data_IF_104968596788
#
_entry.id   IF_104968596788
#
_cell.length_a   1.000
_cell.length_b   1.000
_cell.length_c   1.000
_cell.angle_alpha   90.00
_cell.angle_beta   90.00
_cell.angle_gamma   90.00
#
_symmetry.space_group_name_H-M   'P 1'
#
loop_
_entity.id
_entity.type
_entity.pdbx_description
1 polymer ?
#
# COMPACT_ATOMS: atom_id res chain seq x y z
N UNK A 1 17.86 16.45 -2.79
CA UNK A 1 17.46 16.55 -3.73
C UNK A 1 16.27 17.51 -3.73
N UNK A 2 16.27 19.03 -3.82
CA UNK A 2 15.31 20.09 -3.93
C UNK A 2 14.19 19.58 -4.57
N UNK A 3 13.97 18.74 -4.46
CA UNK A 3 12.37 18.56 -5.37
C UNK A 3 11.01 19.55 -4.99
N UNK A 4 10.25 20.30 -5.71
CA UNK A 4 9.17 20.46 -5.37
C UNK A 4 8.00 19.63 -4.81
N UNK A 5 7.12 20.38 -4.34
CA UNK A 5 5.90 19.61 -3.84
C UNK A 5 5.27 19.06 -5.24
N UNK A 6 5.20 19.99 -6.24
CA UNK A 6 4.72 19.38 -7.81
C UNK A 6 5.18 18.23 -8.30
N UNK A 7 6.95 17.84 -7.88
CA UNK A 7 7.21 16.69 -8.76
C UNK A 7 8.24 17.52 -9.60
N UNK A 8 8.42 18.99 -9.97
CA UNK A 8 10.03 19.52 -10.55
C UNK A 8 10.46 19.76 -9.46
N UNK A 9 12.04 18.93 -10.17
CA UNK A 9 13.51 19.31 -9.64
C UNK A 9 13.88 20.84 -9.34
N UNK A 10 13.88 21.42 -8.34
CA UNK A 10 14.27 22.85 -8.62
C UNK A 10 16.09 22.80 -8.60
N UNK A 11 16.79 21.78 -8.84
CA UNK A 11 17.72 21.49 -9.22
C UNK A 11 18.66 21.99 -10.49
N UNK A 12 17.39 21.39 -11.30
CA UNK A 12 17.36 21.44 -12.84
C UNK A 12 16.99 23.07 -13.49
N UNK A 13 16.62 23.91 -12.37
CA UNK A 13 15.98 25.29 -12.40
C UNK A 13 17.00 26.43 -12.45
N UNK A 14 16.73 27.08 -13.59
CA UNK A 14 17.98 28.01 -13.78
C UNK A 14 17.74 29.27 -12.59
N UNK A 15 16.70 29.72 -12.48
CA UNK A 15 16.61 30.29 -11.39
C UNK A 15 16.60 30.14 -10.09
N UNK A 16 17.19 29.27 -9.92
CA UNK A 16 17.53 28.31 -8.76
C UNK A 16 19.13 28.73 -8.69
N UNK A 17 19.80 28.18 -9.74
CA UNK A 17 20.90 28.25 -10.22
C UNK A 17 21.52 29.39 -9.95
N UNK A 18 20.79 30.52 -10.76
CA UNK A 18 21.42 32.06 -10.96
C UNK A 18 20.91 33.12 -9.64
N UNK A 19 20.52 32.09 -8.39
CA UNK A 19 20.28 32.78 -6.57
C UNK A 19 19.27 33.17 -6.52
N UNK A 20 18.34 33.28 -8.25
CA UNK A 20 17.16 34.20 -8.04
C UNK A 20 15.88 33.66 -7.01
N UNK A 21 15.71 32.39 -6.96
CA UNK A 21 14.94 31.38 -6.41
C UNK A 21 15.42 30.58 -5.27
N UNK A 22 14.82 30.63 -3.98
CA UNK A 22 15.05 29.23 -3.28
C UNK A 22 14.35 28.88 -3.98
N UNK A 23 15.19 27.37 -3.07
CA UNK A 23 13.99 25.72 -3.41
C UNK A 23 12.93 25.98 -2.94
N UNK A 24 11.66 25.33 -3.75
CA UNK A 24 10.55 24.99 -3.21
C UNK A 24 10.32 23.90 -1.93
N UNK A 25 11.25 22.92 -2.13
CA UNK A 25 11.35 21.74 -1.47
C UNK A 25 9.81 20.90 -1.56
N UNK A 26 9.91 19.61 -1.01
CA UNK A 26 8.86 18.55 -0.33
C UNK A 26 8.09 19.74 0.75
N UNK A 27 6.44 19.02 0.06
CA UNK A 27 5.44 19.91 1.44
C UNK A 27 5.97 19.64 3.25
N UNK A 28 6.73 18.46 2.76
CA UNK A 28 7.15 18.18 4.21
C UNK A 28 8.00 19.16 5.02
N UNK A 29 8.96 19.89 3.88
CA UNK A 29 10.20 20.35 4.43
C UNK A 29 10.32 22.04 4.83
N UNK A 30 10.64 22.03 5.43
CA UNK A 30 10.81 23.98 6.08
C UNK A 30 11.57 24.57 5.09
N UNK A 31 12.40 24.28 4.07
CA UNK A 31 12.62 25.23 2.66
C UNK A 31 11.04 25.24 2.15
N UNK A 32 10.14 24.17 2.61
CA UNK A 32 8.45 24.88 1.75
C UNK A 32 8.13 25.61 2.43
N UNK A 33 8.09 25.54 3.66
CA UNK A 33 7.74 26.81 4.49
C UNK A 33 8.23 27.79 4.35
N UNK A 34 9.70 28.16 4.27
CA UNK A 34 10.05 29.69 4.18
C UNK A 34 9.48 29.76 2.64
N UNK A 35 9.76 28.86 2.20
CA UNK A 35 9.30 29.42 0.38
C UNK A 35 7.48 30.07 0.10
N UNK A 36 7.17 29.77 0.60
CA UNK A 36 5.60 29.39 0.85
C UNK A 36 5.53 30.99 1.27
N UNK A 37 6.49 31.02 3.20
CA UNK A 37 6.05 32.13 3.66
C UNK A 37 6.69 33.77 2.75
N UNK A 38 7.83 33.50 2.15
CA UNK A 38 8.55 34.64 0.94
C UNK A 38 7.81 34.67 -0.17
N UNK A 39 7.13 33.96 -0.81
CA UNK A 39 6.05 34.06 -1.93
C UNK A 39 5.14 35.37 -1.42
N UNK A 40 4.11 34.38 -0.03
CA UNK A 40 2.71 35.22 0.32
C UNK A 40 3.42 36.81 0.93
N UNK A 41 4.74 37.22 1.46
CA UNK A 41 5.72 38.37 1.68
C UNK A 41 5.64 39.39 0.33
N UNK A 42 6.26 38.59 -0.84
CA UNK A 42 6.84 39.20 -2.09
C UNK A 42 5.63 39.49 -3.08
N UNK A 43 4.55 38.85 -3.07
CA UNK A 43 3.56 38.56 -3.91
C UNK A 43 1.95 38.41 -3.23
N UNK A 44 1.52 38.52 -2.50
CA UNK A 44 0.54 38.52 -1.53
C UNK A 44 -0.35 37.21 -1.99
N UNK A 45 0.45 36.24 -2.02
CA UNK A 45 0.27 34.77 -2.49
C UNK A 45 1.10 33.55 -2.66
N UNK A 46 1.25 32.74 -1.84
CA UNK A 46 1.64 31.67 -2.00
C UNK A 46 1.16 30.53 -3.16
N UNK A 47 2.23 29.75 -3.66
CA UNK A 47 1.87 28.79 -5.08
C UNK A 47 1.12 27.89 -4.20
N UNK A 48 -0.79 28.06 -4.95
CA UNK A 48 -1.61 27.28 -4.41
C UNK A 48 -1.52 25.61 -4.08
N UNK A 49 -0.14 24.65 -4.77
CA UNK A 49 -0.34 23.51 -5.05
C UNK A 49 0.82 23.22 -3.60
N UNK A 50 2.07 24.02 -3.45
CA UNK A 50 2.95 24.12 -2.08
C UNK A 50 2.16 24.09 -1.14
N UNK A 51 1.01 25.27 -0.84
CA UNK A 51 0.79 25.67 0.07
C UNK A 51 -0.26 24.58 0.73
N UNK A 52 -0.97 23.75 -0.51
CA UNK A 52 -2.19 22.65 0.14
C UNK A 52 -1.23 21.43 0.22
N UNK A 53 -0.10 21.30 -0.47
CA UNK A 53 1.06 20.19 0.11
C UNK A 53 1.48 20.40 1.83
N UNK A 54 1.79 21.79 2.21
CA UNK A 54 2.07 21.84 2.99
C UNK A 54 0.97 21.93 4.37
N UNK A 55 -0.05 21.96 4.08
CA UNK A 55 -1.25 22.08 4.97
C UNK A 55 -1.28 20.32 4.82
N UNK A 56 -1.75 19.66 3.66
CA UNK A 56 -2.01 18.66 3.64
C UNK A 56 -0.59 17.54 4.84
N UNK A 57 0.23 18.05 4.32
CA UNK A 57 1.46 17.40 5.09
C UNK A 57 1.83 16.22 3.46
N UNK A 58 1.80 16.67 2.86
CA UNK A 58 2.60 15.88 1.43
C UNK A 58 3.76 16.38 0.98
N UNK A 59 4.55 14.88 0.89
CA UNK A 59 6.13 15.23 0.71
C UNK A 59 5.95 15.71 -0.90
N UNK A 60 5.83 15.30 -2.12
CA UNK A 60 5.20 15.42 -3.02
C UNK A 60 3.27 14.88 -3.53
N UNK A 61 3.29 15.75 -4.51
CA UNK A 61 1.61 15.65 -5.08
C UNK A 61 1.81 14.36 -6.07
N UNK A 62 2.74 14.02 -7.05
CA UNK A 62 2.52 13.10 -7.75
C UNK A 62 2.58 11.90 -7.45
N UNK A 63 3.96 11.84 -6.06
CA UNK A 63 4.21 10.19 -5.41
C UNK A 63 2.88 9.84 -4.17
N UNK A 64 2.99 11.47 -3.19
CA UNK A 64 2.25 10.76 -2.22
C UNK A 64 0.78 11.03 -2.07
N UNK A 65 -0.05 12.10 -2.95
CA UNK A 65 -1.38 12.32 -2.89
C UNK A 65 -2.23 11.53 -3.40
N UNK A 66 -2.96 11.03 -2.77
CA UNK A 66 -3.99 10.05 -3.23
C UNK A 66 -5.08 10.91 -4.55
N UNK A 67 -5.34 12.10 -3.86
CA UNK A 67 -6.43 13.10 -5.01
C UNK A 67 -5.25 13.12 -6.34
N UNK A 68 -4.55 13.20 -6.09
CA UNK A 68 -3.36 13.74 -7.89
C UNK A 68 -3.64 12.41 -9.10
N UNK A 69 -4.06 12.91 -10.01
CA UNK A 69 -3.86 14.44 -10.58
C UNK A 69 -5.11 15.20 -9.72
N UNK A 70 -5.49 15.97 -9.16
CA UNK A 70 -6.44 16.88 -8.89
C UNK A 70 -6.72 18.37 -9.61
N UNK A 71 -7.64 18.81 -9.34
CA UNK A 71 -8.34 19.95 -9.82
C UNK A 71 -7.04 21.19 -9.69
N UNK A 72 -6.34 21.25 -9.00
CA UNK A 72 -5.02 22.08 -8.67
C UNK A 72 -4.02 22.21 -9.64
N UNK A 73 -4.29 20.88 -10.01
CA UNK A 73 -3.36 21.02 -11.26
C UNK A 73 -3.92 20.88 -12.80
N UNK A 74 -5.42 20.49 -13.01
CA UNK A 74 -6.03 21.19 -13.98
C UNK A 74 -6.36 22.07 -14.69
N UNK A 75 -6.49 23.02 -13.86
CA UNK A 75 -7.05 24.07 -13.16
C UNK A 75 -6.56 25.50 -13.48
N UNK A 76 -4.74 25.36 -12.96
CA UNK A 76 -3.98 25.81 -12.56
C UNK A 76 -2.93 25.97 -13.96
N UNK A 77 -2.14 27.13 -13.75
CA UNK A 77 -0.62 27.20 -14.66
C UNK A 77 0.17 26.01 -14.25
N UNK A 78 -0.18 25.11 -13.86
CA UNK A 78 1.30 24.09 -13.02
C UNK A 78 1.58 23.51 -14.60
N UNK A 79 2.67 23.16 -14.50
CA UNK A 79 3.87 22.43 -15.12
C UNK A 79 2.98 21.17 -16.01
N UNK A 80 2.09 20.45 -16.08
CA UNK A 80 1.45 19.43 -16.16
C UNK A 80 0.63 19.52 -17.31
N UNK A 81 0.65 18.77 -18.35
CA UNK A 81 -0.07 18.96 -19.85
C UNK A 81 -1.41 18.04 -19.29
N UNK A 82 -2.71 18.49 -19.83
CA UNK A 82 -3.76 17.25 -19.93
C UNK A 82 -3.64 16.25 -20.15
N UNK A 83 -2.67 16.19 -21.50
CA UNK A 83 -2.59 14.71 -21.93
C UNK A 83 -1.44 13.55 -20.79
N UNK A 84 -0.65 14.56 -19.87
CA UNK A 84 -0.18 13.68 -19.17
C UNK A 84 -0.77 13.56 -17.64
N UNK A 85 -1.61 14.41 -16.93
CA UNK A 85 -2.77 14.37 -16.01
C UNK A 85 -3.41 13.24 -16.41
N UNK A 86 -4.30 13.19 -17.73
CA UNK A 86 -5.06 12.21 -18.31
C UNK A 86 -4.64 10.81 -18.36
N UNK A 87 -3.28 10.49 -18.73
CA UNK A 87 -2.30 9.56 -18.46
C UNK A 87 -2.61 8.83 -16.95
N UNK A 88 -1.90 9.66 -16.61
CA UNK A 88 -1.52 9.57 -14.85
C UNK A 88 -3.11 9.11 -13.79
N UNK A 89 -3.92 9.58 -14.52
CA UNK A 89 -5.09 9.50 -14.00
C UNK A 89 -5.78 7.70 -14.62
N UNK A 90 -5.66 7.74 -15.38
CA UNK A 90 -5.97 6.23 -16.35
C UNK A 90 -5.06 5.68 -15.83
N UNK A 91 -3.89 5.75 -16.07
CA UNK A 91 -2.51 4.53 -15.38
C UNK A 91 -2.43 4.21 -13.67
N UNK A 92 -2.77 5.08 -12.86
CA UNK A 92 -3.41 5.02 -11.39
C UNK A 92 -4.40 4.11 -11.61
N UNK A 93 -5.32 4.43 -12.19
CA UNK A 93 -7.08 3.36 -12.49
C UNK A 93 -6.07 2.03 -12.79
N UNK A 94 -5.76 1.76 -13.62
CA UNK A 94 -5.06 0.58 -14.28
C UNK A 94 -3.98 0.26 -13.08
N UNK A 95 -3.35 0.53 -12.41
CA UNK A 95 -2.30 -0.08 -11.21
C UNK A 95 -3.49 -0.46 -10.10
N UNK A 96 -4.51 -0.08 -9.73
CA UNK A 96 -5.33 -0.38 -9.17
C UNK A 96 -6.05 -1.62 -9.91
N UNK A 97 -6.11 -2.16 -10.91
CA UNK A 97 -6.47 -3.05 -11.95
C UNK A 97 -5.34 -4.55 -11.82
N UNK A 98 -4.94 -4.94 -10.50
CA UNK A 98 -3.73 -5.57 -10.50
C UNK A 98 -3.77 -6.62 -11.65
N UNK A 99 -2.37 -6.72 -12.40
CA UNK A 99 -2.55 -7.73 -13.21
C UNK A 99 -1.57 -8.87 -12.64
N UNK A 100 -2.06 -10.69 -13.26
CA UNK A 100 -1.54 -11.39 -12.74
C UNK A 100 -0.11 -11.72 -13.31
N UNK A 101 0.65 -12.68 -12.88
CA UNK A 101 1.86 -13.01 -13.10
C UNK A 101 2.15 -13.10 -15.17
N UNK A 102 1.30 -13.75 -15.29
CA UNK A 102 0.76 -14.05 -16.57
C UNK A 102 0.41 -12.77 -17.38
N UNK A 103 0.20 -11.56 -17.09
CA UNK A 103 -0.42 -10.13 -17.71
C UNK A 103 -1.50 -9.93 -17.70
N UNK A 104 -2.61 -11.50 -17.35
CA UNK A 104 -4.02 -11.01 -17.22
C UNK A 104 -4.53 -10.27 -16.37
N UNK A 105 -5.76 -9.68 -16.58
CA UNK A 105 -6.12 -8.72 -15.43
C UNK A 105 -6.77 -10.00 -14.43
N UNK A 106 -7.04 -9.38 -13.36
CA UNK A 106 -7.05 -9.95 -12.15
C UNK A 106 -8.56 -10.29 -12.36
N UNK A 107 -9.88 -11.27 -12.39
CA UNK A 107 -10.79 -10.59 -12.05
C UNK A 107 -11.89 -11.99 -10.93
N UNK A 108 -12.22 -11.92 -10.25
CA UNK A 108 -13.50 -13.20 -9.43
C UNK A 108 -14.27 -13.36 -9.69
N UNK A 109 -13.89 -14.62 -9.89
CA UNK A 109 -14.77 -15.71 -10.56
C UNK A 109 -16.42 -16.00 -9.75
N UNK A 110 -17.86 -15.78 -10.00
CA UNK A 110 -18.61 -15.89 -9.27
C UNK A 110 -18.83 -17.07 -8.22
N UNK A 111 -18.37 -18.17 -8.69
CA UNK A 111 -18.54 -19.14 -8.35
C UNK A 111 -17.59 -19.16 -7.03
N UNK A 112 -16.83 -18.50 -6.84
CA UNK A 112 -15.92 -18.29 -5.40
C UNK A 112 -17.22 -17.46 -4.03
N UNK A 113 -18.28 -17.27 -4.99
CA UNK A 113 -19.29 -16.63 -3.59
C UNK A 113 -20.36 -17.18 -3.72
N UNK A 114 -20.70 -18.05 -4.79
CA UNK A 114 -21.81 -19.45 -4.29
C UNK A 114 -21.11 -19.93 -3.37
N UNK A 115 -19.72 -20.55 -3.93
CA UNK A 115 -18.83 -21.43 -2.70
C UNK A 115 -18.86 -21.12 -1.14
N UNK A 116 -18.73 -19.74 -1.19
CA UNK A 116 -18.94 -19.02 0.12
C UNK A 116 -19.91 -19.11 0.99
N UNK A 117 -21.31 -18.64 0.49
CA UNK A 117 -22.19 -18.80 0.71
C UNK A 117 -22.98 -20.38 1.00
N UNK A 118 -21.79 -21.29 0.35
CA UNK A 118 -22.07 -22.88 0.66
C UNK A 118 -21.98 -23.49 1.77
N UNK A 119 -20.60 -22.54 2.44
CA UNK A 119 -19.76 -23.23 4.00
C UNK A 119 -20.83 -23.28 5.13
N UNK A 120 -20.35 -23.78 5.60
CA UNK A 120 -21.49 -23.67 7.30
C UNK A 120 -20.43 -22.32 8.31
N UNK A 121 -21.07 -21.49 8.49
CA UNK A 121 -20.44 -19.98 8.77
C UNK A 121 -20.13 -20.33 10.23
N UNK A 122 -20.15 -21.19 10.94
CA UNK A 122 -20.14 -21.53 12.18
C UNK A 122 -18.46 -22.02 12.39
N UNK A 123 -18.23 -23.11 11.50
CA UNK A 123 -17.24 -23.56 10.92
C UNK A 123 -15.58 -22.63 10.35
N UNK A 124 -16.76 -21.71 9.81
CA UNK A 124 -15.45 -20.75 8.49
C UNK A 124 -15.17 -19.81 9.29
N UNK A 125 -15.94 -19.41 10.49
CA UNK A 125 -16.05 -18.37 11.83
C UNK A 125 -14.75 -18.81 12.71
N UNK A 126 -14.80 -19.84 13.27
CA UNK A 126 -13.44 -20.45 14.14
C UNK A 126 -12.54 -20.93 13.19
N UNK A 127 -12.75 -21.36 12.02
CA UNK A 127 -11.51 -21.94 11.57
C UNK A 127 -10.73 -20.39 10.76
N UNK A 128 -11.57 -19.71 10.87
CA UNK A 128 -10.64 -18.57 10.12
C UNK A 128 -9.80 -17.15 11.13
N UNK A 129 -10.62 -17.33 12.65
CA UNK A 129 -10.63 -16.38 13.51
C UNK A 129 -11.16 -15.13 13.32
N UNK A 130 -12.57 -15.35 12.77
CA UNK A 130 -13.66 -14.16 12.13
C UNK A 130 -14.53 -14.36 12.65
N UNK A 131 -15.42 -13.28 12.47
CA UNK A 131 -16.85 -13.04 13.45
C UNK A 131 -17.94 -12.72 12.45
N UNK A 132 -18.81 -13.11 12.59
CA UNK A 132 -20.34 -12.36 11.99
C UNK A 132 -20.71 -10.78 12.10
N UNK A 133 -20.98 -10.16 11.03
CA UNK A 133 -21.44 -8.84 11.35
C UNK A 133 -22.97 -8.62 11.62
N UNK A 134 -23.47 -8.03 12.81
CA UNK A 134 -24.93 -8.10 13.14
C UNK A 134 -25.87 -7.92 12.46
N UNK A 135 -25.99 -7.12 11.16
CA UNK A 135 -26.52 -7.34 10.05
C UNK A 135 -26.20 -8.62 9.07
N UNK A 136 -25.08 -8.73 8.48
CA UNK A 136 -25.01 -9.64 7.52
C UNK A 136 -23.60 -8.98 7.01
N UNK A 137 -23.32 -10.47 6.52
CA UNK A 137 -21.65 -10.80 6.07
C UNK A 137 -20.31 -11.05 7.37
N UNK A 138 -19.37 -11.62 6.62
CA UNK A 138 -17.87 -11.74 7.69
C UNK A 138 -17.44 -10.33 8.22
N UNK A 139 -17.18 -10.54 9.47
CA UNK A 139 -16.24 -8.91 9.52
C UNK A 139 -14.52 -9.75 9.69
N UNK A 140 -13.76 -9.74 8.92
CA UNK A 140 -12.25 -10.22 9.29
C UNK A 140 -11.50 -9.05 9.19
N UNK A 141 -10.18 -8.87 10.22
CA UNK A 141 -9.04 -8.30 9.83
C UNK A 141 -8.29 -8.27 8.73
N UNK A 142 -7.63 -7.67 8.38
CA UNK A 142 -7.02 -7.39 7.11
C UNK A 142 -5.98 -5.89 7.86
N UNK A 143 -4.26 -6.22 7.87
CA UNK A 143 -3.62 -5.47 8.32
C UNK A 143 -4.39 -4.81 9.97
N UNK A 144 -4.37 -3.28 9.33
CA UNK A 144 -5.23 -2.41 10.40
C UNK A 144 -5.97 -1.83 10.36
N UNK A 145 -7.29 -2.68 9.32
CA UNK A 145 -8.40 -2.45 8.93
C UNK A 145 -9.29 -3.46 9.23
N UNK A 146 -10.83 -3.13 9.38
CA UNK A 146 -11.87 -4.46 9.58
C UNK A 146 -12.28 -4.02 7.47
N UNK A 147 -12.39 -5.86 7.06
CA UNK A 147 -12.97 -6.04 5.81
C UNK A 147 -14.43 -6.82 6.10
N UNK A 148 -15.77 -6.24 5.89
CA UNK A 148 -17.05 -7.00 5.41
C UNK A 148 -17.02 -7.76 4.44
N UNK A 149 -16.73 -8.79 4.60
CA UNK A 149 -17.15 -9.77 3.41
C UNK A 149 -18.76 -9.85 3.05
N UNK A 150 -19.71 -9.69 2.10
CA UNK A 150 -20.90 -9.78 2.02
C UNK A 150 -21.46 -10.94 1.11
N UNK A 151 -20.88 -11.99 0.79
CA UNK A 151 -21.46 -13.21 -0.03
C UNK A 151 -23.13 -12.90 -0.49
N UNK A 152 -23.83 -12.27 0.02
CA UNK A 152 -25.32 -11.94 -0.96
C UNK A 152 -24.56 -10.96 -1.86
N UNK A 153 -24.01 -9.66 -1.43
CA UNK A 153 -23.85 -8.72 -2.22
C UNK A 153 -23.11 -8.71 -2.84
N UNK A 154 -21.88 -10.07 -3.07
CA UNK A 154 -20.95 -10.15 -3.58
C UNK A 154 -20.39 -9.22 -4.17
N UNK A 155 -19.66 -8.56 -2.90
CA UNK A 155 -19.15 -7.08 -2.25
C UNK A 155 -18.20 -7.42 -1.30
N UNK A 156 -17.18 -6.87 -1.16
CA UNK A 156 -16.43 -6.46 0.11
C UNK A 156 -16.35 -4.77 0.78
N UNK A 157 -16.23 -4.67 1.59
CA UNK A 157 -16.57 -3.05 2.28
C UNK A 157 -15.27 -2.85 3.06
N UNK A 158 -14.47 -1.86 3.24
CA UNK A 158 -13.62 -1.73 4.54
C UNK A 158 -14.15 -0.59 5.53
N UNK A 159 -13.73 -0.91 6.56
CA UNK A 159 -14.25 0.15 7.42
C UNK A 159 -13.55 1.61 7.55
N UNK A 160 -14.53 2.66 7.37
CA UNK A 160 -13.77 4.08 7.32
C UNK A 160 -14.45 4.63 8.55
N UNK A 161 -14.25 5.58 9.34
CA UNK A 161 -14.49 6.22 10.35
C UNK A 161 -15.92 5.91 10.93
N UNK A 162 -16.35 4.84 10.94
CA UNK A 162 -17.37 4.10 11.43
C UNK A 162 -18.68 3.90 10.24
N UNK A 163 -18.03 3.49 9.03
CA UNK A 163 -18.81 3.58 7.91
C UNK A 163 -18.00 2.73 6.89
N UNK A 164 -19.05 2.04 6.16
CA UNK A 164 -18.74 1.27 5.40
C UNK A 164 -18.81 1.32 3.58
N UNK A 165 -17.50 1.49 3.22
CA UNK A 165 -16.76 2.10 1.65
C UNK A 165 -17.06 0.83 0.53
N UNK A 166 -17.43 0.83 0.09
CA UNK A 166 -17.30 -0.51 -1.42
C UNK A 166 -15.66 -0.71 -1.78
N UNK A 167 -15.55 -1.83 -1.76
CA UNK A 167 -13.99 -2.01 -2.45
C UNK A 167 -14.01 -2.56 -3.69
N UNK A 168 -13.31 -1.63 -4.46
CA UNK A 168 -13.89 -1.88 -6.14
C UNK A 168 -11.91 -2.41 -6.99
N UNK A 169 -11.52 -3.15 -5.39
CA UNK A 169 -10.08 -3.84 -6.08
C UNK A 169 -9.86 -5.25 -6.15
N UNK A 170 -10.03 -5.64 -7.54
CA UNK A 170 -10.24 -7.44 -7.80
C UNK A 170 -9.81 -8.25 -6.88
N UNK A 171 -8.77 -7.70 -6.87
CA UNK A 171 -7.42 -8.75 -5.90
C UNK A 171 -7.40 -8.59 -5.07
N UNK A 172 -7.74 -7.41 -3.95
CA UNK A 172 -8.37 -7.65 -2.30
C UNK A 172 -9.23 -8.66 -2.67
N UNK A 173 -10.86 -8.56 -3.15
CA UNK A 173 -11.56 -9.74 -3.01
C UNK A 173 -11.45 -10.72 -3.42
N UNK A 174 -10.40 -11.03 -4.32
CA UNK A 174 -10.10 -12.52 -4.44
C UNK A 174 -9.46 -12.54 -3.78
N UNK A 175 -8.63 -12.30 -2.88
CA UNK A 175 -7.50 -12.88 -1.92
C UNK A 175 -8.33 -13.21 -0.76
N UNK A 176 -9.46 -11.69 -0.25
CA UNK A 176 -10.26 -12.18 0.83
C UNK A 176 -11.01 -13.46 0.66
N UNK A 177 -11.68 -14.32 -0.59
CA UNK A 177 -12.27 -14.99 -0.77
C UNK A 177 -11.50 -15.96 -1.05
N UNK A 178 -10.37 -16.03 -1.04
CA UNK A 178 -9.30 -17.48 -1.69
C UNK A 178 -8.83 -17.50 0.21
N UNK A 179 -8.79 -16.78 0.88
CA UNK A 179 -8.24 -16.51 2.62
C UNK A 179 -9.61 -17.48 2.88
N UNK A 180 -11.01 -17.03 2.94
CA UNK A 180 -12.43 -17.50 3.64
C UNK A 180 -12.34 -19.09 2.99
N UNK A 181 -12.02 -19.85 2.11
CA UNK A 181 -12.35 -20.48 1.40
C UNK A 181 -11.55 -21.74 1.66
N UNK A 182 -10.49 -21.62 1.55
CA UNK A 182 -8.62 -21.89 1.90
C UNK A 182 -8.47 -22.56 3.32
N UNK A 183 -8.87 -21.44 3.69
CA UNK A 183 -8.29 -21.50 5.80
C UNK A 183 -9.26 -22.54 6.37
N UNK A 184 -8.37 -23.50 7.12
CA UNK A 184 -9.02 -24.57 7.93
C UNK A 184 -8.06 -24.49 9.53
N UNK A 185 -8.50 -25.96 10.06
CA UNK A 185 -8.40 -25.66 11.64
C UNK A 185 -6.90 -25.37 12.00
N UNK A 186 -5.87 -25.57 11.19
CA UNK A 186 -4.10 -25.51 11.47
C UNK A 186 -4.21 -24.66 12.21
N UNK A 187 -3.09 -24.39 13.05
CA UNK A 187 -2.81 -22.87 14.02
C UNK A 187 -1.69 -22.18 13.11
N UNK A 188 -1.58 -21.56 13.56
CA UNK A 188 0.46 -20.98 13.01
C UNK A 188 1.37 -21.83 14.15
N UNK A 189 1.96 -21.62 12.76
CA UNK A 189 3.23 -23.08 13.43
C UNK A 189 4.46 -21.17 14.38
N UNK A 190 4.41 -20.66 13.69
CA UNK A 190 4.92 -19.63 14.56
C UNK A 190 6.62 -19.39 14.34
N UNK A 191 6.57 -20.20 13.36
CA UNK A 191 8.12 -20.19 12.35
C UNK A 191 8.30 -19.52 11.07
N UNK A 192 8.68 -18.26 10.67
CA UNK A 192 9.05 -17.46 9.85
C UNK A 192 10.28 -18.54 8.49
N UNK A 193 10.06 -18.76 7.38
CA UNK A 193 10.45 -19.30 6.63
C UNK A 193 10.26 -18.79 4.82
N UNK A 194 11.47 -18.36 4.31
CA UNK A 194 10.77 -17.36 3.38
C UNK A 194 10.54 -18.07 1.80
N UNK A 195 10.14 -17.72 0.61
CA UNK A 195 9.43 -17.91 -0.47
C UNK A 195 10.09 -19.58 -0.95
N UNK A 196 11.73 -19.78 -0.69
CA UNK A 196 12.83 -20.79 -0.96
C UNK A 196 12.60 -21.81 -0.39
N UNK A 197 11.59 -21.73 1.19
CA UNK A 197 11.77 -22.71 1.74
C UNK A 197 10.50 -23.08 2.02
N UNK A 198 9.39 -22.88 1.21
CA UNK A 198 8.03 -23.12 0.69
C UNK A 198 8.04 -24.88 -0.05
N UNK A 199 6.80 -25.54 0.33
CA UNK A 199 6.93 -26.48 -0.75
C UNK A 199 6.74 -26.54 -2.02
N UNK A 200 6.02 -24.67 -1.98
CA UNK A 200 5.65 -23.95 -3.64
C UNK A 200 7.04 -23.16 -4.24
N UNK A 201 7.68 -23.70 -3.59
CA UNK A 201 9.20 -22.52 -3.87
C UNK A 201 9.52 -22.51 -5.32
N UNK A 202 9.08 -23.34 -6.05
CA UNK A 202 9.60 -23.00 -7.94
C UNK A 202 8.58 -22.66 -8.08
N UNK A 203 7.58 -22.02 -7.67
CA UNK A 203 6.30 -21.37 -8.15
C UNK A 203 7.11 -19.41 -8.03
N UNK A 204 7.88 -19.47 -7.55
CA UNK A 204 8.16 -18.06 -7.10
C UNK A 204 9.76 -17.76 -7.94
N UNK A 205 9.23 -17.97 -9.08
CA UNK A 205 10.64 -17.97 -10.20
C UNK A 205 10.38 -16.88 -11.54
N UNK A 206 11.17 -16.01 -11.96
CA UNK A 206 11.35 -15.42 -13.16
C UNK A 206 9.40 -14.68 -13.04
N UNK A 207 8.69 -14.55 -13.84
CA UNK A 207 7.49 -13.82 -13.75
C UNK A 207 7.01 -13.84 -12.37
N UNK A 208 6.95 -15.16 -11.74
CA UNK A 208 6.10 -14.95 -10.37
C UNK A 208 7.10 -14.78 -9.63
N UNK A 209 8.25 -14.30 -9.24
CA UNK A 209 8.94 -13.52 -8.69
C UNK A 209 8.57 -12.49 -7.82
N UNK A 210 9.09 -12.75 -6.41
CA UNK A 210 8.16 -11.63 -5.59
C UNK A 210 8.66 -10.27 -6.02
N UNK A 211 7.64 -9.11 -6.26
CA UNK A 211 8.32 -8.21 -6.52
C UNK A 211 8.31 -7.18 -5.46
N UNK A 212 9.53 -7.09 -5.13
CA UNK A 212 10.71 -6.36 -3.81
C UNK A 212 11.09 -4.86 -3.99
N UNK A 213 11.51 -5.38 -5.44
CA UNK A 213 12.09 -3.91 -5.87
C UNK A 213 11.74 -2.40 -5.73
N UNK A 214 10.74 -2.16 -5.92
CA UNK A 214 9.92 -0.90 -6.25
C UNK A 214 10.23 -0.28 -4.49
N UNK A 215 10.08 -1.73 -3.16
CA UNK A 215 10.44 -1.51 -2.16
C UNK A 215 11.66 -0.58 -1.58
N UNK A 216 12.79 -1.45 -2.75
CA UNK A 216 14.21 -1.22 -2.97
C UNK A 216 14.39 0.09 -2.86
N UNK A 217 13.89 0.56 -3.97
CA UNK A 217 14.02 1.83 -4.81
C UNK A 217 13.68 3.25 -3.61
N UNK A 218 12.72 2.45 -2.98
CA UNK A 218 11.64 3.40 -2.48
C UNK A 218 12.34 3.99 -1.06
N UNK A 219 12.50 3.19 -0.20
CA UNK A 219 12.81 2.74 1.02
C UNK A 219 14.57 2.85 1.13
N UNK A 220 15.52 2.30 0.18
CA UNK A 220 16.46 2.06 0.76
C UNK A 220 17.28 2.90 1.40
N UNK A 221 17.37 3.77 0.99
CA UNK A 221 17.99 5.16 2.08
C UNK A 221 16.70 6.05 2.82
N UNK A 222 15.73 5.55 3.01
CA UNK A 222 14.33 6.19 3.75
C UNK A 222 13.74 4.94 4.59
N UNK A 223 14.82 4.86 5.62
CA UNK A 223 14.39 3.75 6.59
C UNK A 223 13.45 4.31 7.56
N UNK A 224 13.34 5.42 7.77
CA UNK A 224 12.33 6.14 8.81
C UNK A 224 10.94 6.22 7.85
N UNK A 225 10.87 6.38 6.48
CA UNK A 225 9.77 6.32 5.90
C UNK A 225 9.61 4.45 5.72
N UNK A 226 9.73 3.95 5.99
CA UNK A 226 9.34 1.98 5.75
C UNK A 226 9.28 1.98 7.03
N UNK A 227 9.59 2.32 7.96
CA UNK A 227 9.18 2.47 9.56
C UNK A 227 7.75 2.79 9.84
N UNK A 228 7.67 4.18 9.31
CA UNK A 228 6.40 4.73 8.86
C UNK A 228 4.98 4.09 8.13
N UNK A 229 5.85 3.18 6.92
CA UNK A 229 4.65 2.47 5.91
C UNK A 229 4.09 1.63 6.78
N UNK A 230 5.09 0.32 7.42
CA UNK A 230 4.74 -0.65 8.17
C UNK A 230 3.85 -0.15 9.01
N UNK A 231 3.98 0.66 10.30
CA UNK A 231 3.69 0.73 11.65
C UNK A 231 1.98 1.44 10.73
N UNK A 232 1.92 2.10 9.84
CA UNK A 232 0.33 2.50 9.08
C UNK A 232 0.00 1.58 8.54
N UNK A 233 0.34 0.36 8.23
CA UNK A 233 -0.70 -0.88 8.25
C UNK A 233 -0.52 -1.75 9.50
N UNK A 234 -0.35 -1.37 10.79
CA UNK A 234 -0.53 -2.02 11.85
C UNK A 234 0.70 -3.17 11.92
N UNK A 235 2.03 -2.71 11.15
CA UNK A 235 3.49 -3.46 11.61
C UNK A 235 3.20 -3.78 12.77
N UNK A 236 4.09 -4.55 13.27
CA UNK A 236 4.34 -4.96 14.53
C UNK A 236 5.84 -5.23 14.53
N UNK A 237 6.85 -4.10 15.13
CA UNK A 237 8.21 -3.79 14.77
C UNK A 237 9.34 -5.75 15.49
N UNK A 238 10.48 -5.92 14.89
CA UNK A 238 10.89 -7.14 15.32
C UNK A 238 12.31 -7.10 14.84
N UNK A 239 13.21 -7.43 15.68
CA UNK A 239 14.42 -7.58 15.93
C UNK A 239 15.53 -8.58 14.70
N UNK A 240 15.21 -8.54 13.47
CA UNK A 240 15.98 -9.52 12.70
C UNK A 240 16.52 -8.94 11.51
N UNK A 241 16.24 -7.18 10.43
CA UNK A 241 17.09 -6.33 9.94
C UNK A 241 16.82 -4.99 10.53
N UNK A 242 17.69 -3.68 9.72
CA UNK A 242 17.86 -2.67 10.39
C UNK A 242 16.46 -2.05 10.23
N UNK A 243 15.44 -2.53 9.80
CA UNK A 243 14.15 -2.62 9.95
C UNK A 243 13.35 -3.66 9.47
N UNK A 244 12.37 -4.67 10.53
CA UNK A 244 11.61 -5.36 9.92
C UNK A 244 10.25 -5.20 10.90
N UNK A 245 8.98 -6.20 10.27
CA UNK A 245 7.77 -5.71 10.75
C UNK A 245 7.04 -6.73 9.99
N UNK A 246 6.01 -7.61 11.39
CA UNK A 246 5.41 -8.09 10.88
C UNK A 246 3.71 -7.49 10.93
N UNK A 247 3.06 -8.00 9.70
CA UNK A 247 1.90 -7.62 9.26
C UNK A 247 0.97 -8.78 9.25
N UNK A 248 0.04 -7.90 10.04
CA UNK A 248 -1.25 -9.14 9.82
C UNK A 248 -2.28 -9.45 8.50
N UNK A 249 -1.98 -10.05 7.85
CA UNK A 249 -2.43 -9.90 6.19
C UNK A 249 -3.74 -10.31 6.44
N UNK A 250 -4.14 -11.59 7.06
CA UNK A 250 -5.55 -12.20 7.78
C UNK A 250 -5.04 -13.15 9.18
N UNK A 251 -6.28 -13.34 9.96
CA UNK A 251 -5.36 -13.61 10.99
C UNK A 251 -4.60 -14.71 11.40
N UNK A 252 -4.95 -15.60 10.45
CA UNK A 252 -3.62 -16.98 10.38
C UNK A 252 -2.59 -17.10 9.06
N UNK A 253 -2.37 -15.74 8.97
CA UNK A 253 -1.66 -15.01 7.65
C UNK A 253 -0.52 -13.89 7.58
N UNK A 254 0.37 -13.90 9.13
CA UNK A 254 1.19 -13.01 9.29
C UNK A 254 2.42 -13.18 7.86
N UNK A 255 2.88 -11.76 7.93
CA UNK A 255 3.79 -11.86 6.58
C UNK A 255 4.77 -11.29 7.17
N UNK A 256 5.80 -11.36 7.25
CA UNK A 256 6.94 -10.42 7.54
C UNK A 256 8.11 -9.94 6.55
N UNK A 257 8.26 -8.54 6.73
CA UNK A 257 8.99 -7.56 5.43
C UNK A 257 10.30 -7.07 6.37
N UNK A 258 11.47 -7.44 5.59
CA UNK A 258 12.73 -6.85 6.11
C UNK A 258 13.52 -6.02 5.21
N UNK A 259 14.11 -5.24 6.14
CA UNK A 259 14.61 -3.96 5.06
C UNK A 259 15.98 -4.23 5.54
N UNK A 260 17.13 -4.26 4.88
CA UNK A 260 18.52 -3.44 5.21
C UNK A 260 18.55 -2.96 4.77
N UNK A 261 19.47 -1.55 4.78
CA UNK A 261 19.22 0.22 4.55
C UNK A 261 20.65 -0.15 3.42
N UNK A 262 20.62 0.42 2.52
CA UNK A 262 21.48 1.16 1.46
C UNK A 262 22.60 1.29 2.40
N UNK A 263 24.17 0.84 2.50
CA UNK A 263 25.02 1.30 2.98
C UNK A 263 26.24 2.08 1.33
N UNK A 264 27.35 2.36 2.08
CA UNK A 264 28.51 2.78 1.09
C UNK A 264 29.20 1.16 0.46
N UNK A 265 28.83 0.05 0.74
CA UNK A 265 29.55 -1.13 0.57
C UNK A 265 28.25 -1.95 -0.14
N UNK A 266 26.99 -2.19 0.57
CA UNK A 266 25.69 -2.79 -0.23
C UNK A 266 24.64 -1.74 -0.48
N UNK A 267 23.97 -2.42 -1.50
CA UNK A 267 22.36 -1.92 -2.11
C UNK A 267 21.65 -2.25 -1.12
N UNK A 268 20.62 -1.60 -1.01
CA UNK A 268 19.33 -1.56 0.18
C UNK A 268 18.69 -3.08 -0.60
N UNK A 269 17.83 -3.98 0.34
CA UNK A 269 17.69 -5.28 0.14
C UNK A 269 16.06 -5.35 0.85
N UNK A 270 15.46 -5.52 0.08
CA UNK A 270 13.61 -6.37 0.89
C UNK A 270 13.90 -7.70 1.06
N UNK A 271 13.18 -8.23 1.87
CA UNK A 271 13.16 -10.18 1.85
C UNK A 271 11.76 -9.99 2.59
N UNK A 272 10.84 -10.88 2.13
CA UNK A 272 9.96 -11.14 2.65
C UNK A 272 9.80 -12.61 3.33
N UNK A 273 9.40 -12.88 4.58
CA UNK A 273 9.08 -13.99 4.94
C UNK A 273 7.52 -14.33 5.34
N UNK A 274 7.22 -15.67 5.57
CA UNK A 274 5.89 -16.23 5.94
C UNK A 274 5.93 -16.72 7.14
N UNK A 275 5.04 -17.29 7.96
CA UNK A 275 4.84 -17.97 8.40
C UNK A 275 4.69 -19.30 7.86
N UNK A 276 5.29 -20.37 8.46
CA UNK A 276 5.31 -21.89 7.53
C UNK A 276 3.71 -22.84 7.35
N UNK A 277 3.31 -22.33 7.78
CA UNK A 277 1.54 -22.55 8.60
C UNK A 277 0.69 -21.94 6.77
N UNK A 278 1.21 -20.78 6.28
CA UNK A 278 0.81 -20.66 4.98
C UNK A 278 0.65 -21.48 4.10
N UNK A 279 1.06 -22.42 3.93
CA UNK A 279 0.89 -23.35 2.93
C UNK A 279 -0.08 -24.69 3.42
N UNK A 280 -0.79 -24.46 4.48
CA UNK A 280 -2.16 -24.95 4.55
C UNK A 280 -3.68 -24.14 4.76
N UNK A 281 -3.32 -23.05 3.92
CA UNK A 281 -4.18 -22.35 3.81
C UNK A 281 -4.25 -21.29 2.19
N UNK A 282 -3.16 -21.18 2.30
CA UNK A 282 -3.12 -20.36 0.60
C UNK A 282 -2.38 -21.41 -0.43
N UNK A 283 -3.03 -21.01 -1.78
CA UNK A 283 -1.58 -21.77 -2.89
C UNK A 283 -0.52 -20.71 -3.13
N UNK A 284 0.21 -21.07 -4.16
CA UNK A 284 1.32 -20.12 -4.59
C UNK A 284 1.22 -18.85 -5.26
N UNK A 285 -0.04 -18.86 -5.74
CA UNK A 285 -0.92 -17.89 -6.88
C UNK A 285 -1.19 -16.82 -6.09
N UNK A 286 -2.09 -16.58 -4.50
CA UNK A 286 -2.29 -16.09 -3.50
C UNK A 286 -1.36 -15.98 -2.76
N UNK A 287 -0.76 -16.40 -2.41
CA UNK A 287 0.46 -15.94 -1.56
C UNK A 287 1.25 -14.68 -2.48
N UNK A 288 2.11 -14.90 -3.85
CA UNK A 288 2.02 -13.87 -4.64
C UNK A 288 1.54 -12.75 -4.45
N UNK A 289 0.17 -12.87 -5.12
CA UNK A 289 -1.08 -11.69 -4.93
C UNK A 289 -1.25 -10.82 -3.59
N UNK A 290 -0.82 -11.61 -2.65
CA UNK A 290 -0.75 -10.92 -1.24
C UNK A 290 0.43 -10.20 -1.12
N UNK A 291 1.51 -11.06 -1.29
CA UNK A 291 2.80 -10.04 -1.41
C UNK A 291 2.75 -8.62 -2.43
N UNK A 292 1.99 -9.22 -3.25
CA UNK A 292 1.96 -7.90 -4.58
C UNK A 292 1.18 -6.42 -3.55
N UNK A 293 0.22 -7.23 -3.46
CA UNK A 293 -1.14 -6.42 -2.85
C UNK A 293 -0.35 -5.65 -1.61
N UNK A 294 0.46 -5.54 -0.46
CA UNK A 294 0.83 -5.71 0.67
C UNK A 294 2.21 -4.25 0.41
N UNK A 295 2.43 -5.05 -0.89
CA UNK A 295 4.60 -3.96 -1.68
C UNK A 295 3.30 -3.00 -2.27
N UNK A 296 2.40 -2.72 -2.72
CA UNK A 296 1.42 -2.10 -2.67
C UNK A 296 0.98 -0.87 -2.04
N UNK A 297 -0.06 -0.98 -0.59
CA UNK A 297 0.23 -0.99 0.35
C UNK A 297 1.23 0.15 0.97
N UNK A 298 2.48 -0.57 0.99
CA UNK A 298 3.45 -0.14 1.47
C UNK A 298 4.06 1.35 1.00
N UNK A 299 3.55 1.22 -0.25
CA UNK A 299 4.10 2.10 -1.32
C UNK A 299 3.07 3.35 -1.38
N UNK A 300 2.02 3.35 -0.81
CA UNK A 300 1.28 3.76 -0.76
C UNK A 300 0.58 4.52 0.35
N UNK A 301 1.05 4.01 1.17
CA UNK A 301 0.64 4.10 2.31
C UNK A 301 0.97 5.35 3.31
N UNK A 302 0.25 6.59 3.02
CA UNK A 302 0.03 8.23 4.02
C UNK A 302 -0.75 7.42 4.77
N UNK A 303 0.51 8.06 5.92
CA UNK A 303 -0.22 8.20 7.39
C UNK A 303 -1.46 8.79 7.49
N UNK A 304 -2.33 7.85 7.31
CA UNK A 304 -3.90 8.16 7.61
C UNK A 304 -3.99 8.51 8.84
N UNK A 305 -4.31 9.30 9.90
CA UNK A 305 -4.85 8.82 11.04
C UNK A 305 -6.15 8.88 11.08
N UNK A 306 -6.37 7.44 10.30
CA UNK A 306 -7.52 6.37 11.01
C UNK A 306 -6.78 5.54 12.15
N UNK A 307 -6.75 6.17 13.05
CA UNK A 307 -6.25 5.66 14.24
C UNK A 307 -7.32 5.00 15.07
N UNK A 308 -7.62 3.71 15.39
CA UNK A 308 -8.56 3.25 16.42
C UNK A 308 -8.44 4.10 17.25
N UNK A 309 -9.29 4.74 17.90
CA UNK A 309 -9.74 5.19 19.25
C UNK A 309 -10.80 4.31 19.99
N UNK A 310 -10.20 3.35 20.77
CA UNK A 310 -10.23 2.26 21.70
C UNK A 310 -10.48 0.67 21.23
#
# INVERSE_FOLDING_TARGET
MPTGACGISCDICRLQLLGICSSCGSGKSDEARKKAAAQMKLFGAACPVLACAIEKRVAYCMRDCEDFPCERFRSGPYPFSEGFLSMQERRRNEAAQHRAPSGDRISVSPQYWDDLAAKDLAVLCADAEVTLHPQSGILMPFLNDWILVDAKAKSIYMECRGTWQHIEDPLMTLLCLVYLLGVGPRALVNRPVSAAQLKCAHFFRGPHELSLGPLERRFGEDIDGFRKAAEALGGIPLPMADAAYMLKAFPKIPVYILLWEQDEEFEARVSVLFDQSIEAHLAADAIWGLVSLITRRLLTSVSTGCGTSH
#
